data_IF_124677929114
#
_entry.id   IF_124677929114
#
_cell.length_a   1.000
_cell.length_b   1.000
_cell.length_c   1.000
_cell.angle_alpha   90.00
_cell.angle_beta   90.00
_cell.angle_gamma   90.00
#
_symmetry.space_group_name_H-M   'P 1'
#
loop_
_entity.id
_entity.type
_entity.pdbx_description
1 polymer ?
#
# COMPACT_ATOMS: atom_id res chain seq x y z
N UNK A 1 55.91 59.22 -0.04
CA UNK A 1 54.61 58.97 -0.28
C UNK A 1 53.81 57.55 -0.06
N UNK A 2 52.64 57.87 0.90
CA UNK A 2 51.99 56.91 1.16
C UNK A 2 50.43 56.76 0.72
N UNK A 3 50.55 55.65 -0.28
CA UNK A 3 49.04 55.38 -0.80
C UNK A 3 47.81 54.46 0.23
N UNK A 4 46.89 55.42 0.44
CA UNK A 4 46.20 54.34 1.23
C UNK A 4 44.80 54.12 0.54
N UNK A 5 44.89 52.24 0.33
CA UNK A 5 43.68 52.52 -0.86
C UNK A 5 42.25 52.44 0.63
N UNK A 6 41.71 52.65 -0.46
CA UNK A 6 40.63 52.79 0.36
C UNK A 6 39.93 51.45 0.03
N UNK A 7 39.34 50.37 0.75
CA UNK A 7 38.07 49.37 0.20
C UNK A 7 37.15 49.64 0.68
N UNK A 8 36.10 49.47 -0.33
CA UNK A 8 34.78 50.14 -0.03
C UNK A 8 33.99 48.55 -0.27
N UNK A 9 33.77 48.56 0.68
CA UNK A 9 32.75 47.27 1.11
C UNK A 9 31.67 47.23 0.80
N UNK A 10 31.24 46.86 -0.30
CA UNK A 10 29.54 46.85 -1.23
C UNK A 10 28.82 45.99 -0.68
N UNK A 11 28.04 46.03 0.84
CA UNK A 11 26.82 44.81 1.40
C UNK A 11 25.66 44.99 0.51
N UNK A 12 25.97 43.55 -0.50
CA UNK A 12 24.99 43.37 -1.46
C UNK A 12 23.70 42.50 0.20
N UNK A 13 22.76 43.34 0.12
CA UNK A 13 21.66 43.03 0.47
C UNK A 13 20.52 41.87 -0.04
N UNK A 14 20.49 40.70 -0.23
CA UNK A 14 20.02 40.02 -0.35
C UNK A 14 18.74 39.65 -0.29
N UNK A 15 17.75 39.80 -0.54
CA UNK A 15 16.51 39.92 -0.21
C UNK A 15 15.96 38.47 0.39
N UNK A 16 15.61 38.35 1.67
CA UNK A 16 15.30 36.88 2.27
C UNK A 16 14.11 36.78 2.06
N UNK A 17 14.29 35.78 0.86
CA UNK A 17 12.79 34.84 0.53
C UNK A 17 11.99 34.16 2.12
N UNK A 18 11.14 35.11 2.88
CA UNK A 18 10.71 34.68 3.84
C UNK A 18 9.59 33.45 3.04
N UNK A 19 10.31 32.55 2.33
CA UNK A 19 9.18 31.09 2.24
C UNK A 19 7.82 30.84 3.73
N UNK A 20 6.88 30.88 3.36
CA UNK A 20 6.06 30.89 4.32
C UNK A 20 6.01 29.36 4.48
N UNK A 21 5.56 28.83 5.72
CA UNK A 21 5.47 27.80 6.28
C UNK A 21 4.39 27.00 5.54
N UNK A 22 4.15 25.63 5.04
CA UNK A 22 3.23 25.50 4.46
C UNK A 22 1.86 24.82 5.46
N UNK A 23 1.04 25.67 4.83
CA UNK A 23 -0.55 25.07 5.54
C UNK A 23 -0.32 23.54 5.31
N UNK A 24 -0.80 23.20 6.67
CA UNK A 24 -1.05 21.92 6.73
C UNK A 24 -2.30 21.45 7.35
N UNK A 25 -2.73 20.50 6.83
CA UNK A 25 -4.16 19.91 7.76
C UNK A 25 -3.69 18.04 8.30
N UNK A 26 -4.22 17.74 9.12
CA UNK A 26 -4.34 16.38 9.32
C UNK A 26 -5.41 15.95 9.52
N UNK A 27 -6.08 14.83 9.27
CA UNK A 27 -6.94 13.83 10.09
C UNK A 27 -6.69 12.70 10.47
N UNK A 28 -7.40 12.18 11.01
CA UNK A 28 -7.90 10.72 11.69
C UNK A 28 -9.13 10.02 12.08
N UNK A 29 -9.56 8.77 11.40
CA UNK A 29 -8.44 8.00 10.99
C UNK A 29 -8.64 8.36 9.30
N UNK A 30 -7.93 7.62 8.27
CA UNK A 30 -7.56 8.25 7.00
C UNK A 30 -8.51 6.94 6.30
N UNK A 31 -9.21 6.09 7.09
CA UNK A 31 -10.62 5.29 6.17
C UNK A 31 -11.38 4.56 7.19
N UNK A 32 -12.43 4.48 6.78
CA UNK A 32 -13.57 3.82 7.36
C UNK A 32 -14.17 2.65 6.81
N UNK A 33 -14.01 1.26 7.08
CA UNK A 33 -14.59 0.01 6.44
C UNK A 33 -15.70 -0.28 7.85
N UNK A 34 -17.11 0.09 6.92
CA UNK A 34 -18.78 0.08 7.28
C UNK A 34 -19.20 -0.90 6.73
N UNK A 35 -20.08 -2.19 7.06
CA UNK A 35 -20.81 -3.28 6.97
C UNK A 35 -22.16 -2.85 7.67
N UNK A 36 -23.12 -2.59 6.63
CA UNK A 36 -24.84 -1.99 7.21
C UNK A 36 -25.97 -3.15 6.48
N UNK A 37 -26.91 -2.15 6.49
CA UNK A 37 -28.29 -2.58 6.23
C UNK A 37 -29.10 -1.88 4.93
N UNK A 38 -29.54 -2.38 4.28
CA UNK A 38 -30.64 -1.14 3.63
C UNK A 38 -31.82 -0.28 4.95
N UNK A 39 -31.61 0.83 4.64
CA UNK A 39 -32.71 1.51 6.21
C UNK A 39 -32.00 2.11 7.17
N UNK A 40 -30.56 1.64 7.36
CA UNK A 40 -29.87 1.69 8.56
C UNK A 40 -29.28 3.07 8.34
N UNK A 41 -29.21 3.32 9.35
CA UNK A 41 -28.34 5.44 9.94
C UNK A 41 -27.16 4.96 10.71
N UNK A 42 -25.95 4.59 10.53
CA UNK A 42 -24.74 4.91 10.82
C UNK A 42 -24.08 6.40 11.72
N UNK A 43 -23.98 6.29 12.63
CA UNK A 43 -22.58 7.42 12.59
C UNK A 43 -21.37 7.01 12.74
N UNK A 44 -20.45 8.30 12.07
CA UNK A 44 -19.08 8.09 12.52
C UNK A 44 -18.62 9.26 13.18
N UNK A 45 -17.39 9.71 13.10
CA UNK A 45 -16.28 10.64 13.92
C UNK A 45 -15.25 10.65 12.91
N UNK A 46 -15.06 11.82 12.21
CA UNK A 46 -13.37 11.84 12.08
C UNK A 46 -12.85 13.36 12.75
N UNK A 47 -11.62 13.36 13.24
CA UNK A 47 -10.92 14.35 13.54
C UNK A 47 -10.29 14.98 12.83
N UNK A 48 -10.17 16.18 12.59
CA UNK A 48 -9.38 17.10 12.00
C UNK A 48 -8.73 17.87 13.21
N UNK A 49 -7.25 17.97 12.61
CA UNK A 49 -6.34 18.50 13.50
C UNK A 49 -5.20 19.42 12.81
N UNK A 50 -5.40 20.70 13.29
CA UNK A 50 -4.60 22.28 12.82
C UNK A 50 -3.16 21.75 13.29
N UNK A 51 -2.45 21.31 12.71
CA UNK A 51 -1.04 21.60 13.00
C UNK A 51 0.17 23.00 12.94
N UNK A 52 -0.86 23.84 12.21
CA UNK A 52 -0.25 25.76 12.33
C UNK A 52 -0.11 25.82 13.49
N UNK A 53 0.24 27.12 13.70
CA UNK A 53 0.27 28.39 14.73
C UNK A 53 -0.71 29.50 14.76
N UNK A 54 -1.93 29.53 13.64
CA UNK A 54 -2.39 30.10 13.53
C UNK A 54 -4.29 29.55 13.13
N UNK A 55 -5.07 30.33 12.93
CA UNK A 55 -5.79 29.70 12.97
C UNK A 55 -6.45 29.21 11.75
N UNK A 56 -6.77 28.10 11.36
CA UNK A 56 -7.20 27.29 10.24
C UNK A 56 -8.68 27.12 9.92
N UNK A 57 -9.33 27.73 8.86
CA UNK A 57 -10.91 27.37 8.35
C UNK A 57 -10.39 26.18 7.58
N UNK A 58 -11.40 25.41 7.63
CA UNK A 58 -11.75 24.39 6.30
C UNK A 58 -13.20 24.11 6.05
N UNK A 59 -13.44 23.62 4.64
CA UNK A 59 -14.20 23.31 4.32
C UNK A 59 -14.69 21.89 4.09
N UNK A 60 -15.65 21.02 4.71
CA UNK A 60 -15.96 19.67 4.37
C UNK A 60 -16.56 19.16 3.28
N UNK A 61 -15.81 18.29 2.08
CA UNK A 61 -16.74 18.30 0.76
C UNK A 61 -17.04 16.60 0.72
N UNK A 62 -17.72 15.87 0.12
CA UNK A 62 -17.89 14.66 0.09
C UNK A 62 -17.84 14.41 -1.78
N UNK A 63 -17.16 13.22 -1.93
CA UNK A 63 -16.84 12.49 -3.62
C UNK A 63 -17.11 11.23 -3.52
N UNK A 64 -18.07 10.84 -4.35
CA UNK A 64 -17.59 9.26 -4.40
C UNK A 64 -16.59 9.07 -5.39
N UNK A 65 -15.93 7.87 -5.36
CA UNK A 65 -15.11 7.19 -6.16
C UNK A 65 -15.62 5.95 -6.70
N UNK A 66 -15.14 5.67 -7.91
CA UNK A 66 -14.16 3.90 -7.85
C UNK A 66 -12.69 3.91 -8.23
N UNK A 67 -12.33 2.66 -7.95
CA UNK A 67 -10.70 2.43 -8.37
C UNK A 67 -10.82 1.51 -9.78
N UNK A 68 -9.52 2.10 -10.40
CA UNK A 68 -9.73 1.80 -11.27
C UNK A 68 -8.68 0.63 -11.99
N UNK A 69 -8.48 0.10 -13.39
CA UNK A 69 -7.90 -1.15 -13.49
C UNK A 69 -6.18 -1.28 -12.92
N UNK A 70 -5.69 -0.05 -13.15
CA UNK A 70 -4.25 0.10 -12.24
C UNK A 70 -3.93 0.69 -11.24
N UNK A 71 -5.09 0.25 -10.34
CA UNK A 71 -5.11 0.69 -8.93
C UNK A 71 -5.30 2.17 -8.34
N UNK A 72 -5.52 3.05 -9.20
CA UNK A 72 -5.80 4.18 -8.55
C UNK A 72 -7.47 5.07 -8.73
N UNK A 73 -7.33 5.68 -7.44
CA UNK A 73 -8.97 6.05 -7.23
C UNK A 73 -8.84 6.79 -8.77
N UNK A 74 -10.09 6.44 -9.04
CA UNK A 74 -10.92 7.62 -10.14
C UNK A 74 -11.96 8.21 -8.94
N UNK A 75 -11.83 9.66 -9.12
CA UNK A 75 -12.67 10.55 -8.46
C UNK A 75 -14.47 10.74 -9.42
N UNK A 76 -15.35 10.26 -8.77
CA UNK A 76 -16.41 10.65 -10.59
C UNK A 76 -16.98 11.98 -9.62
N UNK A 77 -17.37 12.89 -10.83
CA UNK A 77 -18.02 14.08 -10.55
C UNK A 77 -19.41 14.12 -10.17
N UNK A 78 -19.80 14.87 -9.28
CA UNK A 78 -21.36 15.28 -9.02
C UNK A 78 -22.07 14.56 -10.14
N UNK A 79 -22.51 15.30 -11.22
CA UNK A 79 -23.14 15.35 -12.33
C UNK A 79 -23.38 13.99 -13.02
N UNK A 80 -21.87 13.23 -12.99
CA UNK A 80 -21.69 11.86 -13.80
C UNK A 80 -22.88 10.80 -12.72
N UNK A 81 -24.44 10.41 -13.24
CA UNK A 81 -24.86 9.02 -12.98
C UNK A 81 -23.62 7.79 -12.28
N UNK A 82 -24.26 7.74 -10.95
CA UNK A 82 -23.42 6.51 -10.34
C UNK A 82 -24.37 5.65 -9.65
N UNK A 83 -24.95 4.35 -10.06
CA UNK A 83 -25.43 3.40 -9.47
C UNK A 83 -25.36 2.69 -8.12
N UNK A 84 -24.31 3.32 -7.40
CA UNK A 84 -23.11 2.93 -6.45
C UNK A 84 -22.99 4.33 -5.53
N UNK A 85 -23.92 5.33 -6.06
CA UNK A 85 -23.37 6.66 -5.39
C UNK A 85 -24.12 6.62 -3.96
N UNK A 86 -23.31 7.22 -2.47
CA UNK A 86 -23.27 7.23 -1.45
C UNK A 86 -22.99 8.58 -1.02
N UNK A 87 -22.30 9.80 -1.80
CA UNK A 87 -22.60 10.83 -1.03
C UNK A 87 -23.69 11.89 -0.84
N UNK A 88 -24.90 11.33 -1.35
CA UNK A 88 -26.18 12.02 -0.75
C UNK A 88 -26.50 11.32 0.50
N UNK A 89 -26.06 10.31 1.27
CA UNK A 89 -26.38 9.44 2.48
C UNK A 89 -25.82 10.25 3.38
N UNK A 90 -24.48 11.13 2.69
CA UNK A 90 -23.73 11.39 3.98
C UNK A 90 -24.10 12.63 4.04
N UNK A 91 -24.26 13.07 5.88
CA UNK A 91 -24.55 14.15 5.91
C UNK A 91 -23.54 14.89 7.56
N UNK A 92 -22.90 15.73 7.25
CA UNK A 92 -22.21 16.87 8.52
C UNK A 92 -23.12 18.03 8.47
N UNK A 93 -23.36 18.35 9.76
CA UNK A 93 -24.12 19.61 9.89
C UNK A 93 -23.09 20.32 9.71
N UNK A 94 -22.08 21.32 9.81
CA UNK A 94 -21.13 21.92 9.36
C UNK A 94 -20.53 22.31 8.17
N UNK A 95 -21.04 23.19 7.52
CA UNK A 95 -20.28 23.52 5.97
C UNK A 95 -19.02 24.42 6.11
N UNK A 96 -18.63 24.77 7.27
CA UNK A 96 -17.07 25.50 7.42
C UNK A 96 -16.98 24.82 8.79
N UNK A 97 -15.58 25.12 9.18
CA UNK A 97 -15.11 24.44 10.49
C UNK A 97 -13.90 25.69 10.86
N UNK A 98 -13.20 26.22 12.06
CA UNK A 98 -12.76 26.81 12.33
C UNK A 98 -12.00 25.95 13.55
N UNK A 99 -10.28 25.90 13.31
CA UNK A 99 -9.75 25.15 13.91
C UNK A 99 -9.06 26.25 14.54
N UNK A 100 -8.44 26.30 16.21
CA UNK A 100 -7.78 26.61 16.61
C UNK A 100 -6.02 26.51 16.49
N UNK A 101 -5.16 27.36 16.63
CA UNK A 101 -3.59 27.14 16.30
C UNK A 101 -3.39 25.63 17.31
N UNK A 102 -2.72 24.59 16.54
CA UNK A 102 -2.69 23.05 17.42
C UNK A 102 -3.33 22.63 18.00
N UNK A 103 -4.86 23.14 17.59
CA UNK A 103 -6.14 22.30 17.99
C UNK A 103 -6.64 21.29 17.01
N UNK A 104 -7.21 20.77 17.92
CA UNK A 104 -8.25 19.45 17.10
C UNK A 104 -9.51 19.67 17.40
N UNK A 105 -10.56 18.92 16.38
CA UNK A 105 -12.21 18.88 16.30
C UNK A 105 -12.47 17.50 16.06
N UNK A 106 -13.33 17.00 17.24
CA UNK A 106 -13.65 15.69 16.37
C UNK A 106 -15.23 15.93 15.91
N UNK A 107 -15.47 15.30 14.57
CA UNK A 107 -16.52 15.62 13.93
C UNK A 107 -17.34 14.44 13.56
N UNK A 108 -18.65 14.08 14.24
CA UNK A 108 -19.17 13.77 14.08
C UNK A 108 -20.52 13.37 12.74
N UNK A 109 -20.36 12.54 11.76
CA UNK A 109 -21.08 12.30 10.68
C UNK A 109 -21.90 11.28 10.46
N UNK A 110 -23.42 11.61 9.37
CA UNK A 110 -24.17 10.45 9.66
C UNK A 110 -24.45 9.85 8.54
N UNK A 111 -24.39 8.54 8.14
CA UNK A 111 -24.84 7.70 6.75
C UNK A 111 -26.10 7.44 7.08
N UNK A 112 -27.28 7.88 6.19
CA UNK A 112 -28.18 7.55 6.15
C UNK A 112 -28.15 6.56 5.03
N UNK A 113 -28.63 5.38 4.89
CA UNK A 113 -28.71 4.37 3.89
C UNK A 113 -30.21 4.14 3.34
N UNK A 114 -30.60 4.29 1.84
CA UNK A 114 -31.93 4.31 1.81
C UNK A 114 -32.63 2.83 1.67
N UNK A 115 -33.86 2.93 1.88
CA UNK A 115 -34.35 1.11 2.19
C UNK A 115 -34.55 0.47 0.81
N UNK A 116 -34.11 1.22 -0.48
CA UNK A 116 -34.09 0.76 -1.32
C UNK A 116 -32.24 0.77 -2.31
N UNK A 117 -31.34 0.70 -0.79
CA UNK A 117 -30.21 0.65 -1.58
C UNK A 117 -29.32 -0.33 -2.16
N UNK A 118 -28.84 -0.25 -3.55
CA UNK A 118 -28.39 -1.36 -4.43
C UNK A 118 -27.22 -2.14 -2.97
N UNK A 119 -27.45 -3.39 -3.02
CA UNK A 119 -26.68 -4.45 -2.20
C UNK A 119 -24.81 -4.38 -3.27
N UNK A 120 -23.77 -4.44 -1.89
CA UNK A 120 -22.79 -4.23 -2.39
C UNK A 120 -21.71 -3.00 -2.05
N UNK A 121 -20.78 -2.80 -2.58
CA UNK A 121 -19.53 -2.04 -2.13
C UNK A 121 -20.13 -0.06 -2.72
N UNK A 122 -20.13 0.62 -1.69
CA UNK A 122 -20.58 2.21 -2.14
C UNK A 122 -19.04 2.16 -1.61
N UNK A 123 -18.75 3.59 -2.08
CA UNK A 123 -17.24 4.49 -1.93
C UNK A 123 -17.17 5.58 -2.31
N UNK A 124 -17.19 6.58 -1.42
CA UNK A 124 -16.63 7.72 -1.12
C UNK A 124 -15.60 8.65 -0.30
N UNK A 125 -15.37 9.12 -0.34
CA UNK A 125 -14.09 10.56 0.50
C UNK A 125 -14.77 11.35 1.47
N UNK A 126 -14.50 11.56 2.56
CA UNK A 126 -15.05 13.02 3.27
C UNK A 126 -13.77 13.23 2.99
N UNK A 127 -13.54 15.18 2.30
CA UNK A 127 -12.47 16.01 2.64
C UNK A 127 -12.36 17.26 3.21
N UNK A 128 -11.44 17.69 3.54
CA UNK A 128 -11.53 18.97 4.21
C UNK A 128 -10.50 19.47 3.84
N UNK A 129 -10.72 21.09 2.71
CA UNK A 129 -9.37 21.63 2.09
C UNK A 129 -9.83 23.21 2.84
N UNK A 130 -8.76 23.60 3.34
CA UNK A 130 -8.56 24.81 3.70
C UNK A 130 -9.16 26.31 3.07
N UNK A 131 -9.69 26.91 3.40
CA UNK A 131 -10.29 27.99 2.80
C UNK A 131 -9.29 29.17 3.50
N UNK A 132 -8.73 29.50 2.58
CA UNK A 132 -7.57 30.56 2.29
C UNK A 132 -8.31 32.04 1.83
N UNK A 133 -8.09 32.55 2.72
CA UNK A 133 -8.34 34.58 2.66
C UNK A 133 -7.59 34.89 1.26
N UNK A 134 -8.19 35.77 0.42
CA UNK A 134 -7.65 36.30 -0.80
C UNK A 134 -6.79 37.15 -0.65
N UNK A 135 -6.10 37.54 0.58
CA UNK A 135 -4.80 38.70 0.95
C UNK A 135 -3.49 38.28 0.20
N UNK A 136 -3.28 37.19 -0.12
CA UNK A 136 -2.08 36.60 -0.38
C UNK A 136 -1.67 36.66 -2.21
N UNK A 137 -1.05 37.86 -2.40
CA UNK A 137 -0.77 37.77 -3.72
C UNK A 137 0.36 37.00 -4.46
N UNK A 138 0.43 35.62 -4.19
CA UNK A 138 1.46 34.36 -4.49
C UNK A 138 0.58 33.27 -4.88
N UNK A 139 0.70 32.38 -5.63
CA UNK A 139 0.44 31.27 -5.96
C UNK A 139 0.89 30.34 -4.75
N UNK A 140 -0.47 30.20 -3.90
CA UNK A 140 -0.59 29.59 -2.94
C UNK A 140 -1.20 27.97 -3.30
N UNK A 141 -0.87 26.75 -2.51
CA UNK A 141 -1.26 25.61 -3.29
C UNK A 141 -2.18 25.67 -1.46
N UNK A 142 -3.38 25.69 -2.08
CA UNK A 142 -4.40 24.82 -1.24
C UNK A 142 -4.48 23.54 -0.37
N UNK A 143 -4.49 23.74 0.68
CA UNK A 143 -4.06 21.73 1.23
C UNK A 143 -5.58 21.44 1.21
N UNK A 144 -5.76 19.63 0.83
CA UNK A 144 -6.65 19.22 0.86
C UNK A 144 -6.14 17.72 1.23
N UNK A 145 -7.48 17.29 2.08
CA UNK A 145 -7.37 15.81 2.92
C UNK A 145 -8.52 14.97 2.65
N UNK A 146 -8.01 13.92 2.84
CA UNK A 146 -9.54 13.04 2.91
C UNK A 146 -9.31 11.76 3.66
N UNK A 147 -10.30 11.22 4.04
CA UNK A 147 -10.65 10.35 4.20
C UNK A 147 -11.63 9.05 3.56
N UNK A 148 -11.14 7.61 3.20
CA UNK A 148 -12.34 7.04 2.48
C UNK A 148 -13.53 6.51 3.24
N UNK A 149 -13.96 6.12 2.68
CA UNK A 149 -15.45 5.83 3.39
C UNK A 149 -15.50 4.45 2.61
N UNK A 150 -15.65 3.77 3.09
CA UNK A 150 -15.71 1.93 1.94
C UNK A 150 -16.91 1.14 2.80
N UNK A 151 -18.35 1.18 2.65
CA UNK A 151 -19.85 0.95 2.83
C UNK A 151 -19.71 -0.37 1.83
N UNK A 152 -20.09 -1.01 2.99
CA UNK A 152 -20.62 -2.51 2.08
C UNK A 152 -22.25 -2.26 2.53
N UNK A 153 -23.51 -2.63 1.39
CA UNK A 153 -24.74 -2.57 1.57
C UNK A 153 -25.44 -4.30 1.57
N UNK A 154 -25.77 -4.84 2.84
CA UNK A 154 -26.00 -6.29 2.70
C UNK A 154 -26.76 -6.65 1.99
N UNK A 155 -27.03 -7.66 1.15
CA UNK A 155 -28.03 -7.50 0.43
C UNK A 155 -27.89 -9.35 -0.59
N UNK A 156 -28.22 -9.03 -1.54
CA UNK A 156 -27.55 -10.53 -2.55
C UNK A 156 -26.24 -10.12 -3.25
N UNK A 157 -24.94 -10.41 -2.44
CA UNK A 157 -23.97 -9.72 -3.01
C UNK A 157 -22.91 -11.45 -2.90
N UNK A 158 -21.90 -10.99 -4.20
CA UNK A 158 -20.96 -11.96 -4.04
C UNK A 158 -19.83 -12.16 -3.92
N UNK A 159 -19.22 -12.71 -3.20
CA UNK A 159 -17.55 -12.51 -2.95
C UNK A 159 -16.98 -13.52 -3.41
N UNK A 160 -16.57 -12.98 -4.30
CA UNK A 160 -15.48 -14.09 -5.31
C UNK A 160 -14.01 -13.52 -5.63
N UNK A 161 -13.84 -14.42 -5.85
CA UNK A 161 -11.89 -13.77 -6.55
C UNK A 161 -11.44 -14.86 -7.15
N UNK A 162 -10.85 -14.69 -8.01
CA UNK A 162 -9.85 -15.60 -8.55
C UNK A 162 -8.11 -15.66 -8.93
N UNK A 163 -7.94 -16.63 -8.20
CA UNK A 163 -6.13 -16.42 -8.37
C UNK A 163 -5.50 -16.34 -10.29
N UNK A 164 -5.61 -15.15 -10.58
CA UNK A 164 -4.78 -15.44 -11.81
C UNK A 164 -3.62 -15.78 -12.01
N UNK A 165 -2.66 -15.39 -10.76
CA UNK A 165 -1.17 -15.75 -11.62
C UNK A 165 -0.34 -15.98 -9.94
N UNK A 166 0.37 -17.12 -10.12
CA UNK A 166 0.91 -16.79 -8.72
C UNK A 166 3.01 -16.84 -9.21
N UNK A 167 3.71 -15.92 -9.22
CA UNK A 167 4.80 -15.51 -9.45
C UNK A 167 6.09 -15.91 -8.46
N UNK A 168 6.98 -16.33 -8.46
CA UNK A 168 8.17 -16.14 -7.91
C UNK A 168 9.21 -16.68 -8.44
N UNK A 169 10.82 -16.65 -8.21
CA UNK A 169 11.89 -17.15 -8.94
C UNK A 169 11.86 -18.52 -8.52
N UNK A 170 12.60 -19.27 -9.94
CA UNK A 170 13.14 -20.31 -9.64
C UNK A 170 13.90 -20.98 -9.24
N UNK A 171 15.13 -20.14 -9.19
CA UNK A 171 16.48 -20.07 -8.94
C UNK A 171 16.67 -18.95 -8.01
N UNK A 172 17.18 -19.14 -6.68
CA UNK A 172 17.50 -17.82 -5.87
C UNK A 172 19.09 -18.35 -5.06
N UNK A 173 19.99 -17.11 -5.53
CA UNK A 173 21.03 -17.15 -5.04
C UNK A 173 21.27 -16.44 -3.53
N UNK A 174 20.52 -15.67 -3.39
CA UNK A 174 20.62 -15.06 -1.98
C UNK A 174 19.19 -14.28 -1.75
N UNK A 175 18.69 -13.83 -0.40
CA UNK A 175 17.58 -13.37 -0.05
C UNK A 175 17.65 -12.04 0.08
N UNK A 176 16.77 -11.28 0.91
CA UNK A 176 15.21 -12.16 0.22
C UNK A 176 14.50 -12.43 -0.75
N UNK A 177 13.71 -13.44 -0.48
CA UNK A 177 12.77 -14.14 -2.04
C UNK A 177 11.71 -13.17 -1.77
N UNK A 178 11.05 -12.26 -2.99
CA UNK A 178 9.34 -12.24 -3.04
C UNK A 178 8.89 -13.22 -4.12
N UNK A 179 7.51 -13.58 -3.17
CA UNK A 179 6.56 -14.26 -4.19
C UNK A 179 5.29 -12.87 -4.32
N UNK A 180 4.90 -13.46 -5.67
CA UNK A 180 3.59 -12.35 -5.69
C UNK A 180 2.27 -13.18 -6.82
N UNK A 181 1.62 -13.05 -6.06
CA UNK A 181 -0.44 -13.30 -6.14
C UNK A 181 -1.08 -12.18 -7.17
N UNK A 182 -1.64 -12.35 -7.78
CA UNK A 182 -2.50 -11.82 -8.66
C UNK A 182 -3.50 -12.19 -8.68
N UNK A 183 -4.75 -11.38 -7.94
CA UNK A 183 -6.35 -11.87 -7.60
C UNK A 183 -7.04 -10.97 -8.67
N UNK A 184 -8.01 -11.44 -8.81
CA UNK A 184 -9.12 -11.05 -9.60
C UNK A 184 -10.14 -10.95 -8.21
N UNK A 185 -10.91 -9.63 -8.39
CA UNK A 185 -12.08 -9.66 -7.79
C UNK A 185 -13.49 -10.03 -8.55
N UNK A 186 -13.87 -11.25 -8.69
CA UNK A 186 -15.19 -11.41 -9.94
C UNK A 186 -16.41 -11.31 -9.13
N UNK A 187 -16.59 -10.60 -8.09
CA UNK A 187 -17.43 -11.06 -7.08
C UNK A 187 -18.10 -9.30 -7.14
N UNK A 188 -19.46 -8.70 -6.34
CA UNK A 188 -20.05 -7.54 -6.44
C UNK A 188 -19.59 -6.95 -5.33
N UNK A 189 -18.48 -7.03 -4.89
CA UNK A 189 -18.22 -6.10 -3.25
C UNK A 189 -16.94 -6.27 -2.93
N UNK A 190 -16.19 -5.50 -2.48
CA UNK A 190 -15.10 -5.76 -2.03
C UNK A 190 -14.58 -6.72 -0.90
N UNK A 191 -13.78 -6.81 -0.88
CA UNK A 191 -13.24 -7.90 0.48
C UNK A 191 -11.68 -7.68 0.45
N UNK A 192 -10.88 -8.06 1.67
CA UNK A 192 -10.06 -8.06 2.13
C UNK A 192 -9.21 -9.51 1.91
N UNK A 193 -8.25 -9.67 1.25
CA UNK A 193 -7.50 -10.89 0.64
C UNK A 193 -6.37 -11.19 2.17
N UNK A 194 -6.40 -12.28 2.36
CA UNK A 194 -5.27 -12.72 3.01
C UNK A 194 -4.59 -14.37 2.58
N UNK A 195 -3.19 -14.43 2.47
CA UNK A 195 -2.36 -15.79 2.09
C UNK A 195 -1.40 -16.10 2.63
N UNK A 196 -1.18 -17.36 2.45
CA UNK A 196 0.26 -17.67 3.14
C UNK A 196 0.79 -18.80 1.91
N UNK A 197 2.44 -18.57 1.61
CA UNK A 197 2.91 -19.01 1.22
C UNK A 197 3.88 -19.96 2.17
N UNK A 198 3.79 -21.44 1.80
CA UNK A 198 4.30 -22.20 2.57
C UNK A 198 5.48 -22.99 1.84
N UNK A 199 6.89 -22.96 2.20
CA UNK A 199 8.15 -23.42 1.62
C UNK A 199 8.27 -25.04 2.16
N UNK A 200 8.15 -25.83 1.11
CA UNK A 200 8.28 -27.32 1.55
C UNK A 200 9.04 -27.78 1.59
N UNK A 201 10.57 -28.15 2.31
CA UNK A 201 11.97 -28.69 1.38
C UNK A 201 12.03 -30.40 1.00
N UNK A 202 12.68 -31.00 0.76
CA UNK A 202 13.25 -32.00 0.00
C UNK A 202 12.73 -33.14 1.68
N UNK A 203 13.31 -32.32 2.89
CA UNK A 203 12.91 -33.71 3.93
C UNK A 203 11.43 -33.14 4.38
N UNK A 204 10.57 -32.84 3.94
CA UNK A 204 9.33 -32.59 4.36
C UNK A 204 9.48 -31.44 5.39
N UNK A 205 10.24 -30.65 5.65
CA UNK A 205 10.30 -29.30 6.61
C UNK A 205 9.42 -28.15 6.10
N UNK A 206 7.92 -27.67 6.81
CA UNK A 206 7.87 -26.66 6.12
C UNK A 206 7.82 -25.45 7.01
N UNK A 207 8.52 -23.99 5.92
CA UNK A 207 8.48 -22.84 6.52
C UNK A 207 6.94 -21.72 6.07
N UNK A 208 6.00 -21.42 7.06
CA UNK A 208 5.01 -20.47 6.35
C UNK A 208 5.24 -19.07 6.28
N UNK A 209 5.36 -18.00 5.42
CA UNK A 209 4.95 -16.28 5.32
C UNK A 209 3.49 -15.98 5.07
N UNK A 210 3.23 -15.62 5.67
CA UNK A 210 2.26 -14.56 5.95
C UNK A 210 2.23 -13.35 4.49
N UNK A 211 1.03 -13.23 3.21
CA UNK A 211 0.99 -12.07 2.57
C UNK A 211 0.88 -10.91 3.53
N UNK A 212 0.96 -9.39 2.93
CA UNK A 212 0.59 -8.84 3.17
C UNK A 212 -1.28 -8.75 2.60
N UNK A 213 -1.89 -7.90 3.24
CA UNK A 213 -3.18 -7.98 3.28
C UNK A 213 -3.77 -6.82 2.22
N UNK A 214 -4.65 -6.95 1.45
CA UNK A 214 -5.34 -5.68 0.61
C UNK A 214 -6.57 -6.07 0.04
N UNK A 215 -7.62 -4.94 0.32
CA UNK A 215 -8.52 -5.02 -0.26
C UNK A 215 -8.60 -4.93 -2.00
N UNK A 216 -9.51 -5.84 -1.97
CA UNK A 216 -10.29 -6.21 -3.58
C UNK A 216 -11.04 -5.40 -3.95
N UNK A 217 -10.84 -4.34 -5.00
CA UNK A 217 -12.81 -4.02 -5.07
C UNK A 217 -13.23 -4.69 -6.71
N UNK A 218 -14.33 -4.60 -6.44
CA UNK A 218 -15.44 -5.57 -8.12
C UNK A 218 -14.45 -4.60 -8.97
N UNK A 219 -14.50 -5.88 -9.97
CA UNK A 219 -13.78 -6.18 -11.39
C UNK A 219 -12.19 -5.86 -11.42
N UNK A 220 -11.49 -5.65 -10.39
CA UNK A 220 -10.10 -5.05 -10.12
C UNK A 220 -9.23 -6.60 -9.90
N UNK A 221 -8.12 -6.35 -10.65
CA UNK A 221 -7.06 -7.04 -10.54
C UNK A 221 -5.74 -6.44 -9.52
N UNK A 222 -5.14 -7.13 -8.55
CA UNK A 222 -4.43 -6.38 -7.50
C UNK A 222 -2.94 -7.25 -7.27
N UNK A 223 -2.19 -7.24 -7.58
CA UNK A 223 -0.54 -7.72 -6.94
C UNK A 223 -0.81 -7.37 -5.29
N UNK A 224 -0.31 -8.79 -4.78
CA UNK A 224 -0.08 -9.16 -3.52
C UNK A 224 1.20 -9.93 -3.41
N UNK A 225 1.63 -9.42 -2.07
CA UNK A 225 3.29 -9.39 -2.14
C UNK A 225 3.26 -10.28 -0.84
N UNK A 226 4.46 -11.26 -0.65
CA UNK A 226 4.80 -12.05 0.68
C UNK A 226 6.18 -12.38 0.73
N UNK A 227 7.19 -11.91 1.27
CA UNK A 227 8.38 -12.05 1.93
C UNK A 227 8.94 -13.05 2.42
N UNK A 228 10.15 -14.29 2.06
CA UNK A 228 10.87 -14.85 2.58
C UNK A 228 12.53 -14.21 3.36
N UNK A 229 12.32 -13.86 4.46
CA UNK A 229 13.49 -12.79 4.84
C UNK A 229 14.98 -13.77 5.12
N UNK A 230 15.31 -14.81 4.51
CA UNK A 230 16.39 -15.34 4.70
C UNK A 230 17.57 -15.14 3.98
N UNK A 231 18.30 -14.46 4.34
CA UNK A 231 19.60 -13.73 3.53
C UNK A 231 20.35 -14.87 2.60
N UNK A 232 20.47 -16.04 3.10
CA UNK A 232 21.06 -17.52 2.23
C UNK A 232 20.16 -18.56 2.10
N UNK A 233 18.96 -18.64 1.93
CA UNK A 233 18.24 -20.10 1.29
C UNK A 233 19.00 -21.37 0.72
N UNK A 234 19.35 -22.73 0.91
CA UNK A 234 19.67 -23.33 1.03
C UNK A 234 18.74 -24.35 0.50
N UNK A 235 18.80 -25.26 -0.46
CA UNK A 235 17.58 -26.40 -0.84
C UNK A 235 17.05 -26.60 -1.91
N UNK A 236 15.91 -27.26 -2.00
CA UNK A 236 15.00 -27.17 -3.15
C UNK A 236 13.92 -27.19 -2.55
N UNK A 237 12.36 -26.68 -2.89
CA UNK A 237 11.42 -26.25 -2.27
C UNK A 237 10.68 -26.52 -3.28
N UNK A 238 9.45 -27.28 -2.47
CA UNK A 238 7.97 -26.96 -2.86
C UNK A 238 7.63 -25.56 -2.60
N UNK A 239 6.89 -24.60 -3.27
CA UNK A 239 6.56 -23.45 -2.69
C UNK A 239 4.79 -23.70 -3.15
N UNK A 240 4.19 -23.42 -2.47
CA UNK A 240 2.38 -23.54 -1.69
C UNK A 240 1.98 -21.61 -1.76
N UNK A 241 1.39 -21.75 -2.76
CA UNK A 241 0.30 -20.45 -2.10
C UNK A 241 -1.16 -21.02 -1.81
N UNK A 242 -1.53 -20.32 -0.99
CA UNK A 242 -3.08 -20.38 -0.45
C UNK A 242 -3.27 -19.28 -0.37
N UNK A 243 -4.38 -18.56 -0.65
CA UNK A 243 -5.24 -17.82 -1.05
C UNK A 243 -6.27 -17.42 -0.35
N UNK A 244 -7.12 -16.92 0.60
CA UNK A 244 -8.62 -16.82 0.58
C UNK A 244 -8.91 -15.51 0.29
N UNK A 245 -10.28 -15.52 -0.16
CA UNK A 245 -11.32 -14.44 -0.22
C UNK A 245 -12.29 -14.15 0.50
N UNK A 246 -11.93 -14.19 1.75
CA UNK A 246 -12.73 -13.87 3.14
C UNK A 246 -13.66 -14.44 3.91
N UNK A 247 -14.60 -15.26 2.76
CA UNK A 247 -15.67 -15.83 2.81
C UNK A 247 -15.48 -17.40 2.96
N UNK A 248 -14.11 -18.08 2.87
CA UNK A 248 -13.53 -19.66 3.38
C UNK A 248 -13.23 -20.38 1.80
N UNK A 249 -13.09 -19.55 0.51
CA UNK A 249 -13.11 -20.20 -0.70
C UNK A 249 -11.42 -19.89 -0.44
N UNK A 250 -11.02 -20.95 -0.99
CA UNK A 250 -9.06 -20.57 -0.70
C UNK A 250 -9.09 -21.45 -2.37
N UNK A 251 -7.66 -20.73 -2.82
CA UNK A 251 -6.95 -20.62 -4.35
C UNK A 251 -5.89 -21.21 -3.77
N UNK A 252 -5.45 -22.52 -4.38
CA UNK A 252 -3.75 -22.48 -3.80
C UNK A 252 -3.45 -22.97 -5.60
N UNK A 253 -1.66 -22.63 -5.80
CA UNK A 253 -1.17 -22.86 -7.22
C UNK A 253 0.00 -23.06 -6.35
N UNK A 254 0.93 -24.26 -7.07
CA UNK A 254 2.46 -24.37 -6.36
C UNK A 254 3.19 -24.30 -7.69
N UNK A 255 4.43 -23.95 -7.19
CA UNK A 255 5.74 -23.57 -8.44
C UNK A 255 6.66 -24.66 -7.19
N UNK A 256 8.11 -24.91 -8.02
CA UNK A 256 9.11 -24.89 -7.67
C UNK A 256 10.15 -24.48 -8.11
N UNK A 257 11.51 -24.26 -6.76
CA UNK A 257 12.14 -23.69 -6.06
C UNK A 257 13.55 -24.12 -5.88
N UNK A 258 14.25 -24.00 -6.82
CA UNK A 258 16.02 -24.31 -5.82
C UNK A 258 16.46 -23.06 -5.36
N UNK A 259 17.30 -22.65 -4.31
CA UNK A 259 17.77 -22.15 -4.14
C UNK A 259 19.42 -22.12 -3.32
N UNK A 260 20.24 -21.77 -4.37
CA UNK A 260 21.73 -21.92 -4.06
C UNK A 260 22.23 -20.95 -3.92
N UNK A 261 23.10 -20.41 -2.64
CA UNK A 261 23.94 -19.52 -2.54
C UNK A 261 25.38 -19.36 -2.80
N UNK A 262 24.98 -18.67 -4.65
CA UNK A 262 26.08 -19.02 -5.40
C UNK A 262 27.53 -18.38 -5.03
N UNK A 263 27.06 -16.99 -4.29
CA UNK A 263 28.90 -16.64 -3.06
C UNK A 263 29.14 -17.34 -2.49
N UNK A 264 28.85 -18.51 -2.03
CA UNK A 264 29.55 -20.01 -1.05
C UNK A 264 29.92 -20.67 -2.14
N UNK A 265 29.04 -21.43 -2.77
CA UNK A 265 29.13 -22.39 -3.50
C UNK A 265 29.98 -22.28 -4.61
N UNK A 266 30.57 -21.22 -5.42
CA UNK A 266 31.37 -21.06 -6.35
C UNK A 266 32.84 -21.02 -6.02
N UNK A 267 33.35 -20.54 -4.68
CA UNK A 267 34.44 -20.59 -4.02
C UNK A 267 34.76 -22.22 -3.54
N UNK A 268 33.68 -22.82 -2.97
CA UNK A 268 34.17 -24.31 -2.62
C UNK A 268 34.05 -25.08 -3.46
N UNK A 269 33.70 -24.81 -4.83
CA UNK A 269 33.56 -25.81 -6.16
C UNK A 269 35.24 -25.55 -6.37
N UNK A 270 35.86 -23.84 -6.54
CA UNK A 270 36.98 -23.60 -7.27
C UNK A 270 38.16 -24.88 -6.42
N UNK A 271 37.98 -24.40 -4.80
CA UNK A 271 38.29 -25.37 -4.14
C UNK A 271 38.66 -26.99 -4.48
N UNK A 272 37.33 -27.10 -4.56
CA UNK A 272 37.01 -28.99 -4.91
C UNK A 272 38.11 -28.98 -6.02
N UNK A 273 38.22 -28.63 -7.06
CA UNK A 273 38.70 -28.58 -8.55
C UNK A 273 39.70 -28.65 -8.40
N UNK A 274 40.62 -27.86 -7.53
CA UNK A 274 42.35 -27.60 -7.02
C UNK A 274 42.88 -28.48 -6.61
N UNK A 275 41.65 -28.99 -5.01
CA UNK A 275 42.32 -30.66 -4.62
C UNK A 275 42.06 -31.63 -5.57
N UNK A 276 41.70 -31.55 -6.73
CA UNK A 276 41.03 -33.08 -7.76
C UNK A 276 42.72 -32.84 -8.36
N UNK A 277 42.97 -31.60 -9.31
CA UNK A 277 43.80 -31.48 -10.11
C UNK A 277 45.38 -31.42 -9.07
N UNK A 278 45.52 -31.44 -7.82
CA UNK A 278 46.60 -31.59 -6.99
C UNK A 278 46.46 -33.08 -7.05
N UNK A 279 45.44 -33.86 -6.56
CA UNK A 279 45.36 -35.52 -6.84
C UNK A 279 46.03 -36.05 -7.50
N UNK A 280 45.65 -35.83 -8.98
CA UNK A 280 45.70 -36.10 -10.23
C UNK A 280 47.22 -35.92 -10.21
N UNK A 281 48.15 -34.87 -10.13
CA UNK A 281 48.97 -34.67 -10.66
C UNK A 281 50.01 -35.46 -9.36
N UNK A 282 50.01 -35.19 -8.00
CA UNK A 282 50.46 -35.97 -7.25
C UNK A 282 50.21 -38.01 -7.52
N UNK A 283 49.37 -38.31 -8.21
CA UNK A 283 49.19 -39.69 -8.50
C UNK A 283 49.99 -40.00 -9.99
N UNK A 284 50.05 -39.25 -10.31
CA UNK A 284 51.08 -39.35 -11.70
C UNK A 284 52.36 -38.99 -11.13
N UNK A 285 52.87 -37.84 -10.34
CA UNK A 285 54.56 -37.87 -9.63
C UNK A 285 54.52 -39.61 -9.12
N UNK A 286 53.82 -40.05 -7.80
CA UNK A 286 53.95 -41.21 -6.94
C UNK A 286 53.20 -42.12 -7.82
N UNK A 287 53.74 -42.92 -9.10
CA UNK A 287 53.29 -44.62 -9.55
C UNK A 287 54.02 -45.23 -8.67
N UNK A 288 53.44 -45.64 -7.49
CA UNK A 288 54.24 -46.89 -6.78
C UNK A 288 54.74 -47.87 -7.92
N UNK A 289 55.92 -48.71 -7.98
CA UNK A 289 55.82 -49.24 -8.74
C UNK A 289 56.12 -50.14 -7.60
N UNK A 290 55.41 -51.57 -7.97
CA UNK A 290 55.01 -52.37 -6.76
C UNK A 290 56.24 -53.33 -7.52
N UNK A 291 57.27 -53.85 -7.39
CA UNK A 291 58.00 -55.06 -7.38
C UNK A 291 57.51 -56.31 -7.01
#
# INVERSE_FOLDING_TARGET
>A
MKLIAAFCFLAVLAPAFTSGAPVGITITPLKFVIETKPGERIVKEVTVINPNDFNLKVKPEFQDFKVAEDNTIQWIPADVENPYKMTDWILLDQSEITLKPKGERKLPFSISVPPNARPGGHYAAIFFTAVMEETSTGVGSVPRVGALIILNVAGDVKRTGELVNFSGPLFVGSGPVNFKFTMLNTGTTHFETSGTVTLTNIFGQKKVIESEKKFLYPGIKRDIFAQWDKKSPIGIFWVRANISDGEGHQFSKSKFMMALPLRYFLPALAVLIVIILAWRVLRRKFRIVRV
#
